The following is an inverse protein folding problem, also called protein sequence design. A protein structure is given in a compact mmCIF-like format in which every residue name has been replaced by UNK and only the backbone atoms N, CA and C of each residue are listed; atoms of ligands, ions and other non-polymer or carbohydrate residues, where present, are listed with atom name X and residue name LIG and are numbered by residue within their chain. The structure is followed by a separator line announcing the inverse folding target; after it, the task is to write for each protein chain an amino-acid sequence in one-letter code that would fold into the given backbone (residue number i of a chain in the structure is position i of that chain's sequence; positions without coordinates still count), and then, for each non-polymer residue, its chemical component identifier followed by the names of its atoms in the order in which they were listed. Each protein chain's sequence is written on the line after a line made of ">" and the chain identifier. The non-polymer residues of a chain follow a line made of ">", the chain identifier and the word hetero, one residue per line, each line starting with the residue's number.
data_IF_675115051279
#
_entry.id   IF_675115051279
#
_cell.length_a   1.000
_cell.length_b   1.000
_cell.length_c   1.000
_cell.angle_alpha   90.00
_cell.angle_beta   90.00
_cell.angle_gamma   90.00
#
_symmetry.space_group_name_H-M   'P 1'
#
loop_
_entity.id
_entity.type
_entity.pdbx_description
1 polymer ?
#
# COMPACT_ATOMS: atom_id res chain seq x y z
N UNK A 1 -23.58 51.32 -0.26
CA UNK A 1 -23.64 50.65 -0.18
C UNK A 1 -23.56 49.49 0.02
N UNK A 2 -23.23 48.85 -0.22
CA UNK A 2 -22.76 48.22 -0.12
C UNK A 2 -21.82 47.03 -0.17
N UNK A 3 -20.66 47.91 -0.33
CA UNK A 3 -19.40 47.45 -0.33
C UNK A 3 -19.25 46.96 0.45
N UNK A 4 -19.37 46.10 0.79
CA UNK A 4 -18.69 45.32 1.74
C UNK A 4 -18.74 44.25 1.55
N UNK A 5 -18.98 43.42 1.31
CA UNK A 5 -18.97 42.22 1.09
C UNK A 5 -17.76 41.59 1.30
N UNK A 6 -17.11 42.10 0.43
CA UNK A 6 -16.44 41.38 0.07
C UNK A 6 -15.16 40.40 1.03
N UNK A 7 -15.55 40.40 1.90
CA UNK A 7 -14.48 39.89 2.89
C UNK A 7 -14.09 38.53 2.91
N UNK A 8 -15.10 38.25 2.84
CA UNK A 8 -15.06 36.91 3.25
C UNK A 8 -14.29 36.07 2.34
N UNK A 9 -13.23 36.16 2.07
CA UNK A 9 -12.74 34.88 1.91
C UNK A 9 -11.76 34.75 1.95
N UNK A 10 -11.02 34.43 2.71
CA UNK A 10 -10.59 33.91 2.67
C UNK A 10 -9.45 33.15 3.53
N UNK A 11 -10.47 31.89 3.29
CA UNK A 11 -10.59 30.61 4.00
C UNK A 11 -9.30 30.26 3.78
N UNK A 12 -8.31 30.73 3.95
CA UNK A 12 -7.20 29.92 3.72
C UNK A 12 -6.91 28.55 4.41
N UNK A 13 -6.71 27.92 3.26
CA UNK A 13 -6.50 26.87 3.79
C UNK A 13 -5.24 26.21 3.82
N UNK A 14 -4.92 26.54 4.65
CA UNK A 14 -3.65 26.24 4.98
C UNK A 14 -3.54 24.80 4.80
N UNK A 15 -3.71 23.71 4.74
CA UNK A 15 -3.11 22.56 4.96
C UNK A 15 -1.93 22.92 5.61
N UNK A 16 -2.06 21.82 6.57
CA UNK A 16 -1.02 21.83 7.46
C UNK A 16 -0.06 20.72 6.89
N UNK A 17 0.69 20.81 5.63
CA UNK A 17 1.45 19.49 5.96
C UNK A 17 2.66 19.15 6.50
N UNK A 18 2.34 18.19 7.14
CA UNK A 18 3.28 17.97 8.29
C UNK A 18 3.81 17.22 7.86
N UNK A 19 5.38 17.71 7.44
CA UNK A 19 6.11 17.16 7.08
C UNK A 19 6.69 15.78 7.81
N UNK A 20 6.97 14.91 7.04
CA UNK A 20 7.13 13.57 7.56
C UNK A 20 6.06 12.84 7.70
N UNK A 21 4.76 12.93 8.10
CA UNK A 21 3.64 12.55 8.67
C UNK A 21 3.59 11.42 6.88
N UNK A 22 3.22 10.38 6.84
CA UNK A 22 2.75 9.37 5.54
C UNK A 22 1.70 9.87 5.48
N UNK A 23 0.46 9.90 4.25
CA UNK A 23 -0.44 9.99 3.88
C UNK A 23 -1.17 9.00 4.83
N UNK A 24 -2.72 9.40 4.57
CA UNK A 24 -3.08 8.95 5.42
C UNK A 24 -3.87 7.47 4.46
N UNK A 25 -4.38 6.14 4.41
CA UNK A 25 -4.26 5.51 3.57
C UNK A 25 -5.69 5.05 2.78
N UNK A 26 -6.45 5.28 2.09
CA UNK A 26 -7.51 5.39 1.13
C UNK A 26 -8.56 4.84 1.55
N UNK A 27 -9.89 5.33 2.02
CA UNK A 27 -11.15 4.35 3.04
C UNK A 27 -10.95 3.45 2.33
N UNK A 28 -10.93 2.87 0.77
CA UNK A 28 -10.83 2.13 -0.31
C UNK A 28 -10.26 0.95 0.63
N UNK A 29 -9.27 1.32 1.10
CA UNK A 29 -8.14 -0.22 1.63
C UNK A 29 -8.89 -0.32 2.42
N UNK A 30 -9.08 0.30 3.75
CA UNK A 30 -9.60 0.39 4.90
C UNK A 30 -10.43 -0.46 5.21
N UNK A 31 -11.77 0.06 4.45
CA UNK A 31 -12.86 -0.56 3.99
C UNK A 31 -12.31 -2.40 3.45
N UNK A 32 -11.91 -2.50 2.78
CA UNK A 32 -11.71 -3.60 1.67
C UNK A 32 -11.95 -4.76 2.73
N UNK A 33 -12.68 -5.83 2.42
CA UNK A 33 -12.81 -7.17 3.63
C UNK A 33 -12.71 -7.84 2.48
N UNK A 34 -12.24 -8.27 1.28
CA UNK A 34 -11.81 -9.28 0.70
C UNK A 34 -10.40 -9.23 -0.20
N UNK A 35 -9.74 -9.98 -0.42
CA UNK A 35 -7.86 -9.68 -1.36
C UNK A 35 -8.02 -10.94 -1.48
N UNK A 36 -7.03 -10.55 -3.07
CA UNK A 36 -6.55 -11.40 -3.30
C UNK A 36 -5.00 -11.05 -3.41
N UNK A 37 -4.44 -12.47 -3.55
CA UNK A 37 -3.36 -12.36 -3.35
C UNK A 37 -2.06 -12.72 -4.54
N UNK A 38 -1.79 -11.91 -5.80
CA UNK A 38 -1.18 -12.59 -6.81
C UNK A 38 0.74 -12.57 -6.42
N UNK A 39 1.09 -13.18 -7.51
CA UNK A 39 2.21 -13.63 -7.58
C UNK A 39 2.67 -13.64 -9.01
N UNK A 40 3.32 -11.98 -9.28
CA UNK A 40 4.29 -11.62 -10.79
C UNK A 40 5.61 -11.87 -10.04
N UNK A 41 5.90 -12.76 -10.12
CA UNK A 41 7.59 -13.12 -10.14
C UNK A 41 8.04 -13.11 -8.97
N UNK A 42 7.83 -13.55 -7.71
CA UNK A 42 8.33 -13.72 -6.53
C UNK A 42 8.75 -15.32 -5.90
N UNK A 43 9.28 -15.77 -5.53
CA UNK A 43 9.63 -17.39 -5.22
C UNK A 43 8.12 -18.02 -4.71
N UNK A 44 7.79 -18.91 -5.20
CA UNK A 44 6.31 -19.66 -4.20
C UNK A 44 6.80 -19.51 -2.99
N UNK A 45 8.45 -19.44 -1.93
CA UNK A 45 8.46 -19.68 -0.64
C UNK A 45 8.02 -18.14 -0.37
N UNK A 46 8.04 -17.11 -0.57
CA UNK A 46 8.05 -15.91 -0.87
C UNK A 46 6.32 -15.46 -0.42
N UNK A 47 5.77 -15.60 -1.73
CA UNK A 47 4.14 -16.16 -1.89
C UNK A 47 3.47 -16.77 -1.06
N UNK A 48 3.98 -17.88 -0.27
CA UNK A 48 3.13 -18.83 0.65
C UNK A 48 3.49 -18.19 2.11
N UNK A 49 4.49 -17.48 2.11
CA UNK A 49 4.98 -16.56 3.50
C UNK A 49 3.94 -16.20 4.04
N UNK A 50 3.93 -14.83 2.49
CA UNK A 50 2.53 -13.60 2.73
C UNK A 50 1.39 -13.99 3.11
N UNK A 51 1.07 -15.61 2.29
CA UNK A 51 -0.43 -15.86 2.53
C UNK A 51 -0.65 -16.20 3.67
N UNK A 52 0.29 -16.97 3.99
CA UNK A 52 0.00 -17.24 5.38
C UNK A 52 -0.51 -16.33 6.96
N UNK A 53 0.63 -15.40 6.14
CA UNK A 53 1.24 -14.08 7.27
C UNK A 53 -0.50 -12.83 7.05
N UNK A 54 -0.95 -13.31 6.15
CA UNK A 54 -2.32 -12.51 5.90
C UNK A 54 -3.71 -13.53 6.40
N UNK A 55 -3.12 -14.45 6.57
CA UNK A 55 -4.50 -15.49 7.07
C UNK A 55 -4.41 -15.36 8.67
N UNK A 56 -3.20 -14.99 9.28
CA UNK A 56 -2.66 -15.41 10.67
C UNK A 56 -3.13 -13.84 11.24
N UNK A 57 -3.35 -12.84 10.39
CA UNK A 57 -3.69 -11.68 10.80
C UNK A 57 -5.01 -11.67 10.72
N UNK A 58 -6.10 -11.99 9.99
CA UNK A 58 -7.29 -11.99 9.58
C UNK A 58 -8.10 -11.36 9.44
N UNK A 59 -7.28 -9.97 8.29
CA UNK A 59 -8.35 -8.84 8.49
C UNK A 59 -8.89 -8.73 6.82
N UNK A 60 -8.40 -9.75 6.32
CA UNK A 60 -9.10 -9.90 5.03
C UNK A 60 -9.83 -11.23 4.71
N UNK A 61 -10.68 -11.26 4.28
CA UNK A 61 -11.33 -12.86 3.42
C UNK A 61 -10.00 -12.81 2.40
N UNK A 62 -9.33 -14.13 2.12
CA UNK A 62 -8.74 -14.13 0.84
C UNK A 62 -9.23 -14.92 -0.18
N UNK A 63 -9.56 -14.37 -1.36
CA UNK A 63 -10.07 -14.97 -2.42
C UNK A 63 -9.49 -15.63 -3.34
N UNK A 64 -9.62 -16.32 -4.53
CA UNK A 64 -9.51 -16.47 -5.21
C UNK A 64 -9.38 -15.91 -6.96
N UNK A 65 -10.75 -14.90 -6.90
CA UNK A 65 -11.13 -14.81 -8.44
C UNK A 65 -10.56 -13.15 -7.87
N UNK A 66 -10.85 -12.27 -9.14
CA UNK A 66 -11.00 -10.77 -8.98
C UNK A 66 -12.06 -10.04 -8.82
N UNK A 67 -13.16 -10.86 -9.71
CA UNK A 67 -14.36 -10.35 -9.40
C UNK A 67 -15.12 -10.59 -7.58
N UNK A 68 -14.21 -11.49 -7.17
CA UNK A 68 -14.60 -11.44 -5.58
C UNK A 68 -13.81 -11.13 -4.70
N UNK A 69 -12.64 -10.21 -5.17
CA UNK A 69 -11.92 -9.25 -4.44
C UNK A 69 -12.29 -8.04 -3.98
N UNK A 70 -11.96 -7.28 -3.23
CA UNK A 70 -12.48 -5.91 -2.62
C UNK A 70 -11.23 -4.98 -3.05
N UNK A 71 -9.56 -5.43 -3.29
CA UNK A 71 -8.91 -5.56 -3.50
C UNK A 71 -7.51 -6.01 -4.05
N UNK A 72 -7.01 -6.25 -4.65
CA UNK A 72 -5.42 -6.84 -5.16
C UNK A 72 -4.64 -6.63 -4.43
N UNK A 73 -3.71 -7.35 -4.22
CA UNK A 73 -2.31 -7.52 -3.62
C UNK A 73 -1.54 -8.04 -4.70
N UNK A 74 -0.42 -7.39 -5.44
CA UNK A 74 0.43 -8.09 -6.37
C UNK A 74 1.77 -8.42 -5.49
N UNK A 75 2.49 -9.23 -5.80
CA UNK A 75 3.98 -9.01 -5.01
C UNK A 75 5.05 -9.68 -6.69
N UNK A 76 5.93 -8.66 -7.19
CA UNK A 76 7.11 -9.22 -7.78
C UNK A 76 8.21 -8.89 -7.20
N UNK A 77 9.15 -9.29 -8.36
CA UNK A 77 10.55 -9.27 -7.83
C UNK A 77 10.89 -7.92 -8.76
N UNK A 78 11.72 -6.74 -7.54
CA UNK A 78 12.84 -6.23 -8.32
C UNK A 78 11.65 -4.67 -7.93
N UNK A 79 12.26 -3.50 -8.39
CA UNK A 79 12.16 -2.07 -7.51
C UNK A 79 10.28 -1.63 -8.67
N UNK A 80 10.13 -0.87 -7.90
CA UNK A 80 8.67 -0.23 -8.35
C UNK A 80 8.82 0.82 -8.93
N UNK A 81 9.82 0.88 -9.55
CA UNK A 81 10.13 2.35 -10.36
C UNK A 81 8.97 2.75 -10.83
N UNK A 82 9.85 4.00 -9.76
CA UNK A 82 8.68 4.96 -10.06
C UNK A 82 7.02 5.03 -10.37
N UNK A 83 6.87 4.02 -10.35
CA UNK A 83 4.75 3.80 -10.75
C UNK A 83 4.49 4.57 -9.39
N UNK A 84 4.66 4.55 -8.00
CA UNK A 84 4.10 4.76 -7.07
C UNK A 84 4.96 5.63 -6.31
N UNK A 85 4.58 6.85 -6.09
CA UNK A 85 5.60 7.80 -5.51
C UNK A 85 4.87 7.70 -4.08
N UNK A 86 6.09 7.78 -3.33
CA UNK A 86 5.76 7.66 -1.60
C UNK A 86 6.32 6.77 -1.17
N UNK A 87 6.96 5.67 -1.72
CA UNK A 87 7.63 4.86 -1.04
C UNK A 87 8.95 5.10 -0.63
N UNK A 88 9.31 4.78 0.52
CA UNK A 88 10.81 5.54 0.71
C UNK A 88 11.61 4.43 -0.01
N UNK A 89 11.43 3.87 -0.74
CA UNK A 89 12.75 3.46 -1.95
C UNK A 89 12.64 4.32 -3.08
N UNK A 90 11.39 5.17 -3.15
CA UNK A 90 11.69 6.26 -4.47
C UNK A 90 12.15 5.52 -5.64
N UNK A 91 13.47 6.58 -5.97
CA UNK A 91 14.12 6.18 -7.38
C UNK A 91 15.11 6.11 -6.60
N UNK A 92 15.79 5.74 -5.08
CA UNK A 92 17.16 5.95 -5.19
C UNK A 92 16.72 4.27 -4.27
N UNK A 93 16.16 3.22 -4.47
CA UNK A 93 16.06 2.74 -3.51
C UNK A 93 15.24 1.06 -4.45
N UNK A 94 15.19 1.79 -5.84
CA UNK A 94 14.82 0.99 -6.45
C UNK A 94 15.80 -0.04 -6.77
N UNK A 95 17.09 0.41 -7.27
CA UNK A 95 18.26 -0.63 -7.18
C UNK A 95 18.22 -1.61 -6.20
N UNK A 96 18.24 -1.62 -5.01
CA UNK A 96 17.87 -2.17 -3.50
C UNK A 96 17.16 -2.87 -3.35
N UNK A 97 15.77 -2.93 -3.81
CA UNK A 97 14.66 -3.90 -3.58
C UNK A 97 14.51 -4.97 -4.17
N UNK A 98 14.29 -6.14 -3.26
CA UNK A 98 14.15 -7.48 -3.48
C UNK A 98 12.57 -7.78 -3.91
N UNK A 99 11.63 -7.35 -3.40
CA UNK A 99 10.59 -7.42 -3.38
C UNK A 99 9.66 -6.25 -3.21
N UNK A 100 8.56 -6.48 -3.98
CA UNK A 100 7.74 -5.10 -3.96
C UNK A 100 6.63 -5.48 -4.13
N UNK A 101 5.32 -4.84 -3.75
CA UNK A 101 3.85 -5.15 -3.26
C UNK A 101 3.25 -4.01 -3.22
N UNK A 102 2.05 -4.21 -4.22
CA UNK A 102 1.13 -2.83 -4.47
C UNK A 102 -0.20 -3.78 -3.88
N UNK A 103 -1.28 -2.57 -3.21
CA UNK A 103 -2.58 -3.43 -3.11
C UNK A 103 -3.00 -2.03 -4.29
N UNK A 104 -3.95 -2.72 -5.10
CA UNK A 104 -5.04 -2.29 -5.78
C UNK A 104 -6.72 -2.46 -5.85
N UNK A 105 -6.87 -1.28 -5.92
CA UNK A 105 -8.78 -1.28 -6.34
C UNK A 105 -8.76 -2.44 -7.25
N UNK A 106 -9.59 -3.58 -7.04
CA UNK A 106 -9.88 -4.54 -7.52
C UNK A 106 -10.97 -4.27 -9.17
N UNK A 107 -11.57 -2.93 -8.49
CA UNK A 107 -12.19 -2.56 -9.91
C UNK A 107 -11.68 -1.79 -11.01
N UNK A 108 -10.89 -1.05 -10.85
CA UNK A 108 -10.55 0.08 -11.76
C UNK A 108 -8.81 0.19 -11.56
N UNK A 109 -7.98 -1.18 -11.35
CA UNK A 109 -7.08 -0.73 -10.38
C UNK A 109 -6.72 0.27 -10.18
N UNK A 110 -7.12 1.22 -9.76
CA UNK A 110 -6.64 2.10 -8.58
C UNK A 110 -5.33 1.95 -7.80
N UNK A 111 -4.12 2.51 -7.40
CA UNK A 111 -3.11 2.17 -6.88
C UNK A 111 -3.07 2.75 -5.34
N UNK A 112 -3.61 1.65 -4.38
CA UNK A 112 -4.06 2.12 -3.00
C UNK A 112 -3.20 2.29 -2.18
N UNK A 113 -1.64 1.55 -2.29
CA UNK A 113 -0.72 1.15 -1.31
C UNK A 113 0.61 0.58 -1.81
N UNK A 114 1.57 0.79 -1.54
CA UNK A 114 2.76 -0.15 -1.96
C UNK A 114 3.73 -0.07 -0.95
N UNK A 115 4.71 -0.81 -0.98
CA UNK A 115 5.84 -0.83 -0.17
C UNK A 115 6.78 -1.62 -0.98
N UNK A 116 8.05 -1.55 -0.49
CA UNK A 116 9.64 -2.46 -1.45
C UNK A 116 10.17 -2.85 0.02
N UNK A 117 10.88 -3.67 -0.05
CA UNK A 117 11.66 -4.54 0.59
C UNK A 117 13.26 -4.80 0.23
N UNK A 118 14.06 -4.40 0.79
CA UNK A 118 15.18 -3.97 0.52
C UNK A 118 15.76 -5.60 0.41
N UNK A 119 17.09 -5.40 -0.47
CA UNK A 119 17.50 -7.08 -0.38
C UNK A 119 18.79 -7.23 0.88
N UNK A 120 19.06 -8.18 0.56
CA UNK A 120 19.61 -9.40 1.61
C UNK A 120 18.83 -9.61 3.30
N UNK A 121 17.49 -9.63 2.98
CA UNK A 121 16.83 -10.17 3.89
C UNK A 121 16.03 -11.57 3.29
N UNK A 122 16.02 -12.50 4.36
CA UNK A 122 15.56 -13.98 4.20
C UNK A 122 14.27 -14.02 3.48
N UNK A 123 13.77 -15.15 2.75
CA UNK A 123 12.30 -14.49 2.41
C UNK A 123 11.62 -14.70 3.75
N UNK A 124 11.59 -15.51 4.64
CA UNK A 124 10.74 -15.75 5.35
C UNK A 124 10.47 -14.45 5.91
N UNK A 125 11.52 -13.32 6.58
CA UNK A 125 11.87 -12.19 6.70
C UNK A 125 11.18 -11.12 6.21
N UNK A 126 11.11 -11.19 4.70
CA UNK A 126 10.19 -10.35 3.83
C UNK A 126 8.84 -10.30 3.79
N UNK A 127 8.79 -11.92 3.74
CA UNK A 127 6.60 -11.96 3.67
C UNK A 127 6.47 -11.39 5.03
N UNK A 128 7.15 -11.48 5.98
CA UNK A 128 7.08 -11.05 7.66
C UNK A 128 6.58 -9.26 7.41
N UNK A 129 7.54 -8.62 6.82
CA UNK A 129 7.62 -7.70 7.10
C UNK A 129 6.92 -6.80 6.48
N UNK A 130 6.15 -7.33 5.05
CA UNK A 130 5.61 -6.84 3.88
C UNK A 130 3.84 -6.89 4.50
N UNK A 131 3.76 -7.79 5.56
CA UNK A 131 2.16 -8.03 5.94
C UNK A 131 2.42 -6.92 7.44
N UNK A 132 3.40 -6.97 7.79
CA UNK A 132 3.90 -6.27 9.66
C UNK A 132 3.44 -4.54 9.16
N UNK A 133 4.47 -4.28 7.82
CA UNK A 133 3.94 -2.73 7.91
C UNK A 133 2.65 -2.36 7.12
N UNK A 134 1.75 -3.44 6.55
CA UNK A 134 0.53 -2.74 5.88
C UNK A 134 -0.29 -2.40 7.32
N UNK A 135 0.07 -3.78 7.87
CA UNK A 135 -0.90 -3.87 9.86
C UNK A 135 -0.63 -2.67 9.97
N UNK A 136 0.97 -2.05 9.89
CA UNK A 136 1.17 -1.15 11.32
C UNK A 136 0.65 -0.03 10.36
N UNK A 137 0.41 0.65 9.49
CA UNK A 137 -0.01 0.89 8.50
C UNK A 137 -1.56 1.01 8.57
N UNK A 138 -1.97 0.35 8.89
CA UNK A 138 -4.05 0.18 8.95
C UNK A 138 -4.24 0.41 10.47
N UNK A 139 -3.09 0.20 11.42
CA UNK A 139 -3.89 0.06 12.63
C UNK A 139 -3.43 1.78 13.22
N UNK A 140 -2.63 2.82 12.41
CA UNK A 140 -1.89 3.75 12.80
C UNK A 140 -2.82 5.25 11.96
N UNK A 141 -4.37 4.96 12.45
CA UNK A 141 -5.39 6.33 12.01
C UNK A 141 -6.30 6.24 12.81
#
# INVERSE_FOLDING_TARGET
>A
MDKLLLFAFLAVLSLPAAAGEKAPLPTKLKTAKTLLLVNEGVSAKLFDKVYAELKKWNRFQLVEGKEDADVVMTLWRGSTSGAIAGGKGGIFGAAAADFSVRITNARDDTPLWADAIDGGHSTWYAGDSIVSHLRKRMDSN
#
